data_IF_601477944827
#
_entry.id   IF_601477944827
#
_cell.length_a   1.000
_cell.length_b   1.000
_cell.length_c   1.000
_cell.angle_alpha   90.00
_cell.angle_beta   90.00
_cell.angle_gamma   90.00
#
_symmetry.space_group_name_H-M   'P 1'
#
loop_
_entity.id
_entity.type
_entity.pdbx_description
1 polymer ?
#
# COMPACT_ATOMS: atom_id res chain seq x y z
N UNK A 1 -41.01 -2.33 13.07
CA UNK A 1 -39.78 -2.04 12.77
C UNK A 1 -38.88 -1.25 13.03
N UNK A 2 -38.24 -2.01 13.93
CA UNK A 2 -37.57 -1.50 15.06
C UNK A 2 -35.87 -2.12 14.77
N UNK A 3 -35.16 -2.76 13.56
CA UNK A 3 -33.98 -3.41 13.56
C UNK A 3 -32.58 -2.82 12.67
N UNK A 4 -32.48 -1.96 12.61
CA UNK A 4 -31.48 -1.19 11.21
C UNK A 4 -31.14 0.30 11.48
N UNK A 5 -30.68 0.54 12.81
CA UNK A 5 -29.90 1.17 13.50
C UNK A 5 -28.69 0.85 14.40
N UNK A 6 -29.03 -0.75 14.55
CA UNK A 6 -27.49 -1.43 15.54
C UNK A 6 -26.34 -1.36 14.45
N UNK A 7 -26.24 -0.86 13.31
CA UNK A 7 -25.57 -1.37 12.28
C UNK A 7 -24.32 -0.27 12.24
N UNK A 8 -24.33 0.75 12.75
CA UNK A 8 -23.38 2.15 13.20
C UNK A 8 -22.53 1.97 14.83
N UNK A 9 -23.78 1.83 15.58
CA UNK A 9 -23.53 1.99 17.30
C UNK A 9 -22.41 0.62 17.65
N UNK A 10 -22.17 -0.24 16.92
CA UNK A 10 -21.42 -1.08 17.79
C UNK A 10 -19.69 -1.24 17.26
N UNK A 11 -19.38 -0.09 16.39
CA UNK A 11 -18.26 0.25 15.89
C UNK A 11 -17.35 1.62 16.00
N UNK A 12 -18.40 2.74 16.50
CA UNK A 12 -16.90 3.98 16.81
C UNK A 12 -15.94 3.44 18.43
N UNK A 13 -17.42 3.03 19.39
CA UNK A 13 -16.20 2.55 20.29
C UNK A 13 -14.80 1.85 19.85
N UNK A 14 -14.93 0.98 19.60
CA UNK A 14 -14.04 0.49 19.24
C UNK A 14 -12.58 1.10 18.30
N UNK A 15 -12.72 1.80 17.41
CA UNK A 15 -12.48 2.83 16.72
C UNK A 15 -11.60 3.92 17.55
N UNK A 16 -12.42 4.17 18.58
CA UNK A 16 -12.20 5.64 19.46
C UNK A 16 -11.50 5.20 20.87
N UNK A 17 -11.41 3.45 21.15
CA UNK A 17 -10.41 2.89 22.35
C UNK A 17 -9.63 3.61 22.59
N UNK A 18 -8.86 3.91 23.88
CA UNK A 18 -7.55 4.38 24.26
C UNK A 18 -6.40 3.54 23.53
N UNK A 19 -6.76 2.00 23.71
CA UNK A 19 -5.84 1.05 23.69
C UNK A 19 -5.70 1.09 21.78
N UNK A 20 -6.90 1.84 20.76
CA UNK A 20 -6.35 1.48 19.68
C UNK A 20 -5.76 2.42 19.48
N UNK A 21 -6.11 3.89 19.64
CA UNK A 21 -5.11 4.93 19.62
C UNK A 21 -4.24 5.26 19.86
N UNK A 22 -3.63 4.51 20.88
CA UNK A 22 -2.17 4.15 21.28
C UNK A 22 -1.25 3.38 20.35
N UNK A 23 -2.32 2.31 19.71
CA UNK A 23 -1.76 1.20 18.31
C UNK A 23 -1.49 2.16 17.50
N UNK A 24 -3.01 2.61 16.93
CA UNK A 24 -2.79 3.56 15.50
C UNK A 24 -1.46 4.36 16.01
N UNK A 25 -1.49 5.60 16.79
CA UNK A 25 -0.68 6.54 16.90
C UNK A 25 1.12 5.94 16.97
N UNK A 26 1.24 4.96 17.37
CA UNK A 26 2.92 4.20 17.21
C UNK A 26 2.58 3.96 15.48
N UNK A 27 1.54 3.36 15.50
CA UNK A 27 1.91 2.59 13.70
C UNK A 27 1.76 3.95 12.83
N UNK A 28 1.15 4.78 13.01
CA UNK A 28 0.95 6.06 12.12
C UNK A 28 2.26 6.96 12.18
N UNK A 29 3.40 7.05 13.08
CA UNK A 29 4.64 7.32 13.55
C UNK A 29 5.61 6.58 12.77
N UNK A 30 5.00 5.80 12.93
CA UNK A 30 6.50 4.30 12.07
C UNK A 30 6.12 4.42 10.54
N UNK A 31 4.68 4.61 10.04
CA UNK A 31 4.75 5.17 8.84
C UNK A 31 4.99 6.28 8.14
N UNK A 32 5.14 7.09 9.22
CA UNK A 32 5.27 8.42 8.87
C UNK A 32 6.87 8.63 8.42
N UNK A 33 7.50 8.44 9.61
CA UNK A 33 8.94 7.43 9.82
C UNK A 33 9.27 7.37 8.22
N UNK A 34 8.74 6.08 8.05
CA UNK A 34 8.93 5.36 5.97
C UNK A 34 8.85 6.63 5.47
N UNK A 35 7.77 7.20 5.30
CA UNK A 35 7.10 7.83 4.54
C UNK A 35 7.94 9.23 4.23
N UNK A 36 8.71 10.02 5.38
CA UNK A 36 9.60 11.19 5.43
C UNK A 36 10.37 11.55 4.88
N UNK A 37 11.36 10.43 4.38
CA UNK A 37 12.51 11.01 3.41
C UNK A 37 11.87 11.32 2.00
N UNK A 38 10.63 10.61 1.57
CA UNK A 38 10.20 10.99 0.39
C UNK A 38 9.09 12.32 0.13
N UNK A 39 9.09 12.55 1.35
CA UNK A 39 8.07 13.62 1.75
C UNK A 39 9.34 14.68 1.36
N UNK A 40 10.08 14.72 2.34
CA UNK A 40 11.72 15.64 2.29
C UNK A 40 11.86 15.74 0.95
N UNK A 41 12.33 14.57 0.13
CA UNK A 41 12.76 14.89 -1.28
C UNK A 41 11.66 15.49 -2.06
N UNK A 42 10.76 15.57 -2.22
CA UNK A 42 9.68 16.38 -3.38
C UNK A 42 10.05 17.28 -3.16
N UNK A 43 10.86 18.35 -2.64
CA UNK A 43 11.18 19.70 -2.82
C UNK A 43 10.07 20.83 -2.37
N UNK A 44 9.05 19.89 -1.63
CA UNK A 44 7.96 20.73 -0.93
C UNK A 44 8.42 20.16 0.37
N UNK A 45 9.18 20.72 1.00
CA UNK A 45 10.16 20.92 2.11
C UNK A 45 9.28 21.76 3.28
N UNK A 46 8.16 21.12 3.90
CA UNK A 46 7.66 21.66 4.75
C UNK A 46 7.38 20.80 6.16
N UNK A 47 7.73 20.97 6.86
CA UNK A 47 7.56 20.32 8.81
C UNK A 47 5.89 20.03 8.64
N UNK A 48 5.06 21.00 7.61
CA UNK A 48 3.86 20.58 7.99
C UNK A 48 3.19 19.78 7.34
N UNK A 49 3.83 19.28 6.24
CA UNK A 49 3.63 17.93 5.43
C UNK A 49 4.13 17.03 5.96
N UNK A 50 4.72 16.63 6.61
CA UNK A 50 5.16 15.45 7.69
C UNK A 50 3.89 15.88 9.18
N UNK A 51 3.79 16.40 9.42
CA UNK A 51 2.50 16.48 10.21
C UNK A 51 1.39 16.34 9.81
N UNK A 52 0.59 16.58 8.60
CA UNK A 52 -0.28 15.74 8.09
C UNK A 52 -0.16 14.80 7.63
N UNK A 53 1.18 13.60 6.96
CA UNK A 53 0.89 12.43 6.53
C UNK A 53 0.60 11.98 8.22
N UNK A 54 1.29 12.08 9.28
CA UNK A 54 1.53 11.80 10.70
C UNK A 54 -0.07 11.39 11.09
N UNK A 55 -0.93 12.72 10.68
CA UNK A 55 -2.06 13.04 10.84
C UNK A 55 -3.05 11.87 9.95
N UNK A 56 -2.76 11.65 9.11
CA UNK A 56 -4.15 11.20 7.85
C UNK A 56 -2.86 9.78 7.92
N UNK A 57 -1.78 9.84 8.24
CA UNK A 57 -1.64 7.73 8.69
C UNK A 57 -1.61 7.29 10.04
N UNK A 58 -2.12 8.02 11.03
CA UNK A 58 -2.22 7.42 12.30
C UNK A 58 -4.57 7.62 11.90
N UNK A 59 -4.53 8.06 11.08
CA UNK A 59 -6.22 7.61 10.70
C UNK A 59 -7.03 6.29 10.17
N UNK A 60 -5.41 5.84 9.48
CA UNK A 60 -5.79 5.19 8.52
C UNK A 60 -5.38 3.57 9.16
N UNK A 61 -4.23 4.09 10.30
CA UNK A 61 -3.49 3.08 10.94
C UNK A 61 -4.40 2.80 12.16
N UNK A 62 -5.95 3.80 12.72
CA UNK A 62 -6.80 3.76 13.14
C UNK A 62 -7.90 2.41 12.84
N UNK A 63 -8.19 3.00 11.01
CA UNK A 63 -8.91 2.30 10.46
C UNK A 63 -8.56 0.68 10.53
N UNK A 64 -7.16 0.67 10.05
CA UNK A 64 -6.88 -0.85 10.05
C UNK A 64 -6.28 -1.55 11.18
N UNK A 65 -6.81 -0.91 12.56
CA UNK A 65 -6.45 -1.64 13.61
C UNK A 65 -8.12 -1.71 13.94
N UNK A 66 -9.07 -1.36 13.74
CA UNK A 66 -10.34 -1.49 14.59
C UNK A 66 -11.23 -2.11 13.44
N UNK A 67 -10.83 -1.98 12.43
CA UNK A 67 -11.46 -2.84 11.25
C UNK A 67 -10.58 -4.29 10.61
N UNK A 68 -9.41 -4.11 10.48
CA UNK A 68 -8.24 -5.64 10.21
C UNK A 68 -9.00 -6.83 10.23
N UNK A 69 -9.82 -6.70 11.33
CA UNK A 69 -9.87 -8.20 11.96
C UNK A 69 -11.38 -8.47 10.98
N UNK A 70 -12.34 -7.70 10.81
CA UNK A 70 -13.57 -7.86 9.65
C UNK A 70 -13.36 -8.57 8.74
N UNK A 71 -14.91 -9.29 8.33
CA UNK A 71 -14.55 -10.46 7.54
C UNK A 71 -13.66 -11.87 7.55
N UNK A 72 -13.39 -12.06 8.51
CA UNK A 72 -12.41 -13.03 8.98
C UNK A 72 -11.07 -12.92 9.14
N UNK A 73 -11.02 -11.45 8.51
CA UNK A 73 -9.08 -11.31 8.67
C UNK A 73 -8.20 -11.45 10.19
N UNK A 74 -7.10 -11.49 9.95
CA UNK A 74 -6.26 -11.72 11.36
C UNK A 74 -6.39 -10.77 12.26
N UNK A 75 -6.45 -9.39 11.49
CA UNK A 75 -5.51 -7.90 11.95
C UNK A 75 -4.62 -7.99 11.01
N UNK A 76 -3.92 -6.40 12.08
CA UNK A 76 -2.48 -6.13 11.51
C UNK A 76 -1.67 -6.97 12.09
N UNK A 77 -1.72 -7.30 12.80
CA UNK A 77 -0.38 -7.82 14.05
C UNK A 77 -0.95 -9.27 14.42
N UNK A 78 -0.87 -10.36 14.03
CA UNK A 78 -1.75 -11.72 14.20
C UNK A 78 0.04 -12.29 15.08
N UNK A 79 -0.42 -13.29 15.46
CA UNK A 79 0.28 -13.95 16.31
C UNK A 79 2.12 -14.31 15.97
N UNK A 80 3.19 -14.03 16.39
CA UNK A 80 4.28 -14.23 15.94
C UNK A 80 4.48 -15.00 14.92
N UNK A 81 4.08 -16.64 15.15
CA UNK A 81 3.98 -17.61 14.07
C UNK A 81 3.48 -17.18 12.69
N UNK A 82 2.25 -17.45 12.98
CA UNK A 82 1.77 -16.57 11.79
C UNK A 82 2.84 -15.02 10.22
N UNK A 83 2.88 -14.38 11.63
CA UNK A 83 3.81 -13.12 10.88
C UNK A 83 4.89 -13.70 10.43
N UNK A 84 5.55 -14.56 11.18
CA UNK A 84 6.96 -15.54 10.83
C UNK A 84 6.50 -16.00 9.18
N UNK A 85 5.85 -17.07 9.16
CA UNK A 85 5.16 -17.46 8.13
C UNK A 85 4.79 -16.83 6.69
N UNK A 86 4.00 -15.66 6.77
CA UNK A 86 3.81 -14.67 6.29
C UNK A 86 4.95 -13.90 5.84
N UNK A 87 5.82 -13.54 6.43
CA UNK A 87 7.13 -13.29 6.08
C UNK A 87 7.95 -13.78 4.84
N UNK A 88 8.14 -15.70 5.35
CA UNK A 88 8.37 -15.99 4.76
C UNK A 88 7.99 -16.47 3.40
N UNK A 89 6.07 -16.33 3.06
CA UNK A 89 6.07 -16.77 1.98
C UNK A 89 5.86 -15.24 1.00
N UNK A 90 5.92 -13.84 1.62
CA UNK A 90 6.45 -13.04 1.06
C UNK A 90 7.66 -13.03 0.68
N UNK A 91 8.71 -13.40 1.42
CA UNK A 91 10.43 -13.91 0.47
C UNK A 91 10.24 -14.50 -0.93
N UNK A 92 9.42 -15.39 -0.16
CA UNK A 92 9.13 -16.47 -2.00
C UNK A 92 8.72 -15.96 -3.04
N UNK A 93 7.36 -15.07 -2.90
CA UNK A 93 6.31 -14.90 -3.98
C UNK A 93 7.54 -13.60 -4.63
N UNK A 94 8.28 -13.05 -3.47
CA UNK A 94 9.12 -12.07 -4.21
C UNK A 94 10.41 -12.27 -4.87
N UNK A 95 10.95 -13.63 -4.61
CA UNK A 95 11.63 -14.17 -5.59
C UNK A 95 11.19 -14.89 -6.92
N UNK A 96 10.14 -14.93 -6.66
CA UNK A 96 9.53 -15.56 -8.14
C UNK A 96 9.16 -14.38 -8.65
N UNK A 97 8.23 -13.39 -8.15
CA UNK A 97 7.60 -12.12 -9.00
C UNK A 97 8.60 -11.06 -9.94
N UNK A 98 10.00 -10.91 -8.46
CA UNK A 98 10.91 -9.96 -9.00
C UNK A 98 11.59 -10.05 -10.29
N UNK A 99 11.86 -11.08 -11.00
CA UNK A 99 12.40 -11.18 -12.09
C UNK A 99 11.50 -10.99 -13.27
N UNK A 100 10.25 -11.36 -13.22
CA UNK A 100 9.13 -10.83 -13.87
C UNK A 100 8.97 -9.16 -14.12
N UNK A 101 8.87 -8.60 -12.69
CA UNK A 101 8.71 -7.40 -12.64
C UNK A 101 9.89 -6.77 -13.09
N UNK A 102 11.10 -7.16 -12.86
CA UNK A 102 12.15 -6.12 -13.54
C UNK A 102 12.91 -6.63 -14.91
N UNK A 103 12.73 -7.27 -15.41
CA UNK A 103 12.65 -7.99 -16.93
C UNK A 103 11.86 -7.62 -17.88
N UNK A 104 10.50 -7.59 -17.29
CA UNK A 104 8.86 -7.18 -18.39
C UNK A 104 8.60 -5.76 -17.68
N UNK A 105 7.61 -5.98 -16.60
CA UNK A 105 7.16 -4.69 -16.41
C UNK A 105 7.98 -3.40 -16.43
N UNK A 106 9.05 -3.17 -15.50
CA UNK A 106 9.60 -1.98 -15.34
C UNK A 106 9.97 -1.55 -16.55
N UNK A 107 10.79 -2.10 -17.60
CA UNK A 107 11.40 -1.19 -18.90
C UNK A 107 9.87 -1.26 -19.43
N UNK A 108 8.45 -1.94 -19.48
CA UNK A 108 7.44 -1.33 -20.28
C UNK A 108 6.59 0.17 -19.67
N UNK A 109 7.09 -0.10 -18.06
CA UNK A 109 6.47 0.92 -17.46
C UNK A 109 6.96 1.91 -18.09
N UNK A 110 8.68 2.16 -17.93
CA UNK A 110 9.76 3.44 -18.18
C UNK A 110 9.18 4.28 -19.51
N UNK A 111 9.67 2.68 -20.85
CA UNK A 111 8.91 3.15 -22.02
C UNK A 111 7.38 3.98 -21.94
N UNK A 112 6.88 3.29 -21.61
CA UNK A 112 5.63 4.25 -21.43
C UNK A 112 5.44 5.65 -20.88
N UNK A 113 6.15 5.71 -19.69
CA UNK A 113 6.37 7.29 -18.90
C UNK A 113 7.12 7.84 -19.71
N UNK A 114 8.05 7.34 -20.58
CA UNK A 114 9.41 8.27 -20.94
C UNK A 114 8.61 8.86 -22.72
N UNK A 115 7.67 7.81 -23.07
CA UNK A 115 6.97 8.35 -24.36
C UNK A 115 6.26 9.42 -23.98
N UNK A 116 5.64 9.81 -22.78
CA UNK A 116 4.77 10.95 -22.67
C UNK A 116 5.65 12.25 -22.40
N UNK A 117 6.79 12.39 -22.33
CA UNK A 117 7.99 13.27 -22.21
C UNK A 117 7.68 13.59 -20.66
N UNK A 118 7.08 13.13 -19.72
CA UNK A 118 6.69 14.05 -18.39
C UNK A 118 8.34 13.56 -17.58
N UNK A 119 8.88 14.68 -17.62
CA UNK A 119 10.28 14.52 -17.13
C UNK A 119 9.91 14.13 -15.52
N UNK A 120 8.58 15.05 -14.79
CA UNK A 120 8.46 14.59 -13.28
C UNK A 120 8.00 13.47 -13.24
N UNK A 121 7.51 12.81 -14.04
CA UNK A 121 6.86 12.05 -13.24
C UNK A 121 7.86 10.56 -14.08
N UNK A 122 8.69 10.65 -14.57
CA UNK A 122 9.72 9.91 -15.05
C UNK A 122 10.89 10.12 -13.34
N UNK A 123 11.30 11.12 -13.39
CA UNK A 123 12.16 11.35 -11.75
C UNK A 123 11.23 10.95 -10.67
N UNK A 124 10.34 10.75 -10.81
CA UNK A 124 9.41 10.48 -9.26
C UNK A 124 9.10 8.86 -10.00
N UNK A 125 9.18 7.97 -10.52
CA UNK A 125 8.91 6.98 -10.61
C UNK A 125 10.08 5.80 -10.79
N UNK A 126 11.11 6.10 -11.23
CA UNK A 126 12.42 5.78 -11.47
C UNK A 126 13.30 6.64 -11.04
N UNK A 127 14.01 7.06 -9.59
CA UNK A 127 14.75 7.77 -8.97
C UNK A 127 16.07 7.07 -9.35
N UNK A 128 17.22 8.44 -9.74
CA UNK A 128 17.94 7.99 -10.64
C UNK A 128 19.24 7.55 -9.03
N UNK A 129 19.08 8.05 -7.87
CA UNK A 129 20.06 8.18 -6.88
C UNK A 129 19.71 7.03 -5.74
N UNK A 130 20.66 6.18 -5.10
CA UNK A 130 20.36 5.12 -3.77
C UNK A 130 19.35 5.75 -2.90
N UNK A 131 19.73 6.92 -2.53
CA UNK A 131 18.37 7.47 -1.08
C UNK A 131 16.90 7.77 -1.94
N UNK A 132 17.26 8.05 -3.08
CA UNK A 132 15.91 8.13 -3.78
C UNK A 132 15.04 6.95 -3.62
N UNK A 133 15.98 6.18 -4.37
CA UNK A 133 15.59 4.43 -4.41
C UNK A 133 14.83 4.07 -2.97
N UNK A 134 15.73 4.17 -1.98
CA UNK A 134 15.49 3.82 -0.65
C UNK A 134 14.17 4.35 -0.30
N UNK A 135 14.09 6.45 -0.29
CA UNK A 135 12.96 7.00 0.07
C UNK A 135 11.82 6.20 -0.86
N UNK A 136 11.47 5.41 -2.18
CA UNK A 136 10.61 5.18 -2.47
C UNK A 136 10.47 4.14 -2.41
N UNK A 137 10.82 3.24 -1.58
CA UNK A 137 10.95 2.15 -1.39
C UNK A 137 9.69 1.90 -0.12
N UNK A 138 10.70 2.62 0.85
CA UNK A 138 10.17 2.98 2.29
C UNK A 138 8.69 3.74 2.30
N UNK A 139 8.38 4.22 1.26
CA UNK A 139 6.96 5.20 0.86
C UNK A 139 6.34 3.93 0.83
N UNK A 140 6.50 3.17 -0.64
CA UNK A 140 5.52 2.37 -0.83
C UNK A 140 5.44 0.81 0.15
N UNK A 141 6.40 0.52 1.12
CA UNK A 141 5.86 -0.07 2.16
C UNK A 141 5.29 0.52 3.34
N UNK A 142 5.37 1.89 3.49
CA UNK A 142 4.70 2.60 4.18
C UNK A 142 3.25 2.81 3.71
N UNK A 143 3.10 4.23 2.94
CA UNK A 143 1.89 4.90 2.78
C UNK A 143 1.11 4.32 1.47
N UNK A 144 2.16 3.39 0.62
CA UNK A 144 1.04 2.68 -0.18
C UNK A 144 0.34 1.24 0.47
N UNK A 145 1.01 0.80 1.25
CA UNK A 145 0.60 -0.57 1.84
C UNK A 145 -0.88 -0.25 2.44
N UNK A 146 -0.67 0.70 3.54
CA UNK A 146 -1.62 1.16 4.39
C UNK A 146 -2.38 1.68 4.12
N UNK A 147 -2.89 2.65 2.94
CA UNK A 147 -3.74 3.14 2.31
C UNK A 147 -4.71 2.32 1.05
N UNK A 148 -3.42 1.89 0.29
CA UNK A 148 -4.37 1.37 -0.75
C UNK A 148 -4.36 -0.20 -0.29
N UNK A 149 -4.17 -1.02 0.51
CA UNK A 149 -4.48 -2.29 0.81
C UNK A 149 -5.11 -2.34 1.94
N UNK A 150 -4.13 -2.45 3.02
CA UNK A 150 -4.53 -2.20 4.56
C UNK A 150 -5.46 -1.97 4.49
N UNK A 151 -5.88 -0.69 4.93
CA UNK A 151 -7.18 0.36 5.23
C UNK A 151 -7.86 0.45 4.29
N UNK A 152 -8.00 0.10 2.75
CA UNK A 152 -9.12 -0.27 1.92
C UNK A 152 -9.70 -1.82 2.20
N UNK A 153 -8.79 -2.96 2.14
CA UNK A 153 -9.92 -4.09 2.21
C UNK A 153 -10.18 -4.47 3.74
N UNK A 154 -9.47 -3.28 4.74
CA UNK A 154 -10.33 -3.34 6.08
C UNK A 154 -11.52 -2.72 6.27
N UNK A 155 -11.58 -1.90 5.98
CA UNK A 155 -12.81 -0.76 5.02
C UNK A 155 -14.13 -1.45 4.38
N UNK A 156 -13.54 -2.17 3.66
CA UNK A 156 -14.62 -2.92 2.75
C UNK A 156 -14.87 -4.25 3.32
N UNK A 157 -13.95 -4.81 4.10
CA UNK A 157 -14.52 -6.06 4.68
C UNK A 157 -15.56 -5.48 6.30
N UNK A 158 -15.01 -4.55 6.54
CA UNK A 158 -16.56 -4.00 7.67
C UNK A 158 -17.92 -3.83 6.94
N UNK A 159 -17.93 -3.16 5.60
CA UNK A 159 -18.83 -2.84 5.14
C UNK A 159 -19.12 -4.15 4.28
N UNK A 160 -19.42 -5.06 3.84
CA UNK A 160 -19.09 -6.07 2.63
C UNK A 160 -19.50 -7.68 3.89
N UNK A 161 -18.74 -7.20 4.99
CA UNK A 161 -18.32 -8.59 5.95
C UNK A 161 -18.03 -9.79 5.33
N UNK A 162 -17.66 -9.74 4.02
CA UNK A 162 -17.22 -11.09 3.36
C UNK A 162 -16.20 -10.68 2.55
N UNK A 163 -15.24 -10.99 2.58
CA UNK A 163 -13.81 -11.61 2.45
C UNK A 163 -13.44 -11.21 0.87
N UNK A 164 -14.10 -12.22 0.21
CA UNK A 164 -14.01 -12.00 -1.30
C UNK A 164 -14.54 -10.67 -1.79
N UNK A 165 -15.90 -10.20 -1.17
CA UNK A 165 -16.27 -8.96 -1.82
C UNK A 165 -15.26 -7.93 -1.55
N UNK A 166 -14.70 -7.72 -0.11
CA UNK A 166 -13.50 -6.50 0.27
C UNK A 166 -12.67 -6.83 -1.00
N UNK A 167 -12.32 -7.90 -0.89
CA UNK A 167 -10.86 -7.93 -2.05
C UNK A 167 -11.63 -7.04 -3.47
N UNK A 168 -12.20 -8.05 -3.79
CA UNK A 168 -12.69 -7.31 -5.51
C UNK A 168 -12.55 -5.35 -5.14
N UNK A 169 -13.75 -5.14 -4.37
CA UNK A 169 -13.86 -3.69 -4.05
C UNK A 169 -12.54 -3.04 -3.60
N UNK A 170 -11.59 -3.49 -3.12
CA UNK A 170 -10.64 -3.09 -3.06
C UNK A 170 -9.35 -2.93 -3.89
N UNK A 171 -9.49 -3.89 -4.72
CA UNK A 171 -9.09 -4.02 -5.99
C UNK A 171 -9.49 -2.99 -6.98
N UNK A 172 -10.42 -2.97 -7.45
CA UNK A 172 -11.77 -1.83 -7.82
C UNK A 172 -10.85 -0.81 -7.60
N UNK A 173 -10.97 -0.11 -6.54
CA UNK A 173 -10.47 0.78 -5.65
C UNK A 173 -9.12 0.95 -6.29
N UNK A 174 -8.30 0.41 -5.99
CA UNK A 174 -6.54 0.29 -6.18
C UNK A 174 -6.51 0.47 -7.87
N UNK A 175 -7.51 -0.02 -8.85
CA UNK A 175 -7.09 0.15 -10.28
C UNK A 175 -7.87 1.08 -10.55
N UNK A 176 -8.87 1.97 -9.92
CA UNK A 176 -9.18 3.11 -10.65
C UNK A 176 -8.59 4.16 -10.11
N UNK A 177 -7.79 4.38 -8.76
CA UNK A 177 -6.86 5.56 -8.38
C UNK A 177 -5.70 4.96 -9.14
N UNK A 178 -4.95 3.71 -9.33
CA UNK A 178 -4.33 3.56 -10.51
C UNK A 178 -4.53 4.19 -11.95
N UNK A 179 -5.43 3.95 -12.31
CA UNK A 179 -6.16 4.19 -14.22
C UNK A 179 -5.77 6.20 -13.70
N UNK A 180 -6.81 6.86 -12.77
CA UNK A 180 -6.30 8.65 -12.71
C UNK A 180 -5.18 8.84 -12.26
N UNK A 181 -4.16 7.81 -11.66
CA UNK A 181 -2.75 7.53 -11.78
C UNK A 181 -2.01 7.87 -13.13
N UNK A 182 -2.19 7.31 -14.18
CA UNK A 182 -1.57 6.85 -15.64
C UNK A 182 -2.59 7.87 -16.25
N UNK A 183 -3.53 8.41 -16.29
CA UNK A 183 -4.07 9.48 -17.19
C UNK A 183 -3.87 10.52 -16.64
N UNK A 184 -3.13 11.18 -15.65
CA UNK A 184 -2.25 12.14 -15.35
C UNK A 184 -0.92 12.45 -15.38
N UNK A 185 -0.51 11.19 -15.59
CA UNK A 185 1.10 11.25 -16.47
C UNK A 185 0.60 11.00 -17.92
N UNK A 186 -0.57 10.76 -18.37
CA UNK A 186 -0.34 10.82 -20.33
C UNK A 186 0.08 9.60 -20.26
N UNK A 187 0.17 8.70 -19.55
CA UNK A 187 0.64 7.03 -20.26
C UNK A 187 -0.85 6.47 -20.75
N UNK A 188 -0.85 6.27 -22.28
CA UNK A 188 -1.71 5.67 -22.61
C UNK A 188 -1.56 4.21 -23.50
N UNK A 189 -0.48 4.40 -23.58
CA UNK A 189 0.29 3.25 -24.34
C UNK A 189 0.33 2.16 -23.05
N UNK A 190 0.88 1.14 -23.32
CA UNK A 190 0.62 -0.38 -22.17
C UNK A 190 -0.45 0.16 -21.00
N UNK A 191 -1.55 0.61 -20.48
CA UNK A 191 -1.93 0.68 -19.67
C UNK A 191 -2.97 -0.39 -19.13
N UNK A 192 -3.17 -1.22 -19.67
CA UNK A 192 -3.69 -2.52 -19.30
C UNK A 192 -2.49 -3.09 -19.02
N UNK A 193 -1.76 -3.76 -19.27
CA UNK A 193 -0.72 -3.97 -18.60
C UNK A 193 -0.13 -3.53 -17.34
N UNK A 194 -0.23 -2.35 -17.13
CA UNK A 194 0.35 -1.68 -16.25
C UNK A 194 -0.82 -1.80 -15.04
N UNK A 195 -1.92 -1.27 -15.17
CA UNK A 195 -3.02 -1.80 -14.40
C UNK A 195 -3.03 -3.06 -14.24
N UNK A 196 -3.37 -3.96 -15.13
CA UNK A 196 -3.18 -5.85 -14.66
C UNK A 196 -1.80 -5.83 -13.96
N UNK A 197 -0.61 -5.48 -14.10
CA UNK A 197 0.03 -5.48 -13.15
C UNK A 197 -0.21 -5.08 -11.69
N UNK A 198 -1.09 -4.21 -11.31
CA UNK A 198 -1.16 -3.37 -9.99
C UNK A 198 -2.16 -3.84 -9.35
N UNK A 199 -3.14 -4.17 -9.87
CA UNK A 199 -4.41 -5.31 -9.57
C UNK A 199 -3.73 -7.11 -9.18
N UNK A 200 -2.33 -7.57 -9.73
CA UNK A 200 -2.43 -8.68 -9.24
C UNK A 200 -1.47 -8.31 -7.82
N UNK A 201 -0.49 -7.29 -7.74
CA UNK A 201 -0.25 -7.23 -6.62
C UNK A 201 -0.90 -6.51 -5.76
N UNK A 202 -2.10 -5.95 -5.85
CA UNK A 202 -2.91 -5.36 -4.70
C UNK A 202 -3.25 -6.79 -4.00
N UNK A 203 -3.85 -7.79 -4.92
CA UNK A 203 -4.86 -8.73 -4.77
C UNK A 203 -3.57 -9.52 -3.80
N UNK A 204 -1.99 -10.04 -4.45
CA UNK A 204 -1.30 -10.44 -3.54
C UNK A 204 -1.21 -10.30 -2.35
N UNK A 205 -1.12 -8.47 -2.23
CA UNK A 205 -0.72 -8.02 -0.75
C UNK A 205 -2.12 -7.95 -0.16
N UNK A 206 -3.72 -7.82 -0.25
CA UNK A 206 -4.73 -7.55 0.37
C UNK A 206 -4.63 -9.29 0.78
N UNK A 207 -4.44 -10.46 0.07
CA UNK A 207 -4.04 -12.05 1.41
C UNK A 207 -3.30 -11.85 1.81
N UNK A 208 -1.94 -11.59 1.63
CA UNK A 208 -0.89 -11.27 3.17
C UNK A 208 -1.48 -10.87 4.09
N UNK A 209 -1.79 -9.17 4.34
CA UNK A 209 -2.31 -8.94 5.08
C UNK A 209 -3.84 -9.63 5.74
N UNK A 210 -4.98 -10.26 5.00
CA UNK A 210 -5.57 -10.79 5.25
C UNK A 210 -5.36 -11.97 6.41
N UNK A 211 -4.37 -12.73 6.26
CA UNK A 211 -3.69 -14.04 6.55
C UNK A 211 -2.56 -13.52 8.00
N UNK A 212 -1.63 -12.73 7.25
CA UNK A 212 -0.89 -13.22 7.61
C UNK A 212 -0.15 -11.56 8.69
N UNK A 213 -0.75 -10.34 8.19
CA UNK A 213 -0.87 -9.28 8.58
C UNK A 213 0.10 -8.30 7.94
N UNK A 214 -0.16 -6.94 8.67
CA UNK A 214 0.91 -5.68 7.70
C UNK A 214 2.31 -6.24 7.39
N UNK A 215 3.37 -6.95 8.68
CA UNK A 215 4.76 -6.78 7.95
C UNK A 215 5.15 -7.86 6.92
N UNK A 216 3.90 -8.60 6.54
CA UNK A 216 4.43 -9.77 5.40
C UNK A 216 3.61 -8.86 3.98
N UNK A 217 2.73 -7.94 4.24
CA UNK A 217 2.09 -7.23 3.02
C UNK A 217 3.62 -6.17 2.97
N UNK A 218 4.03 -5.22 3.88
CA UNK A 218 4.97 -4.23 3.85
C UNK A 218 6.13 -4.80 3.30
N UNK A 219 7.06 -6.38 3.48
CA UNK A 219 7.96 -6.81 3.57
C UNK A 219 7.91 -7.44 1.30
N UNK A 220 6.81 -7.77 1.39
CA UNK A 220 5.79 -8.24 -0.39
C UNK A 220 6.45 -6.71 -0.94
N UNK A 221 5.71 -5.61 -0.38
CA UNK A 221 5.70 -4.35 -1.46
C UNK A 221 6.51 -3.89 -1.71
N UNK A 222 7.42 -3.65 -0.44
CA UNK A 222 8.96 -3.25 -0.76
C UNK A 222 10.10 -4.23 -1.32
N UNK A 223 10.20 -5.64 -1.45
CA UNK A 223 10.76 -6.51 -1.90
C UNK A 223 10.58 -6.02 -3.37
N UNK A 224 9.34 -6.15 -3.86
CA UNK A 224 8.85 -6.18 -5.18
C UNK A 224 9.17 -4.68 -5.76
N UNK A 225 9.30 -3.73 -5.23
CA UNK A 225 9.05 -2.31 -5.13
C UNK A 225 10.66 -1.63 -5.18
N UNK A 226 12.07 -3.03 -5.40
CA UNK A 226 13.15 -2.02 -5.19
C UNK A 226 13.52 -1.80 -6.37
N UNK A 227 13.12 -0.31 -7.01
CA UNK A 227 13.49 0.22 -8.11
C UNK A 227 14.63 0.47 -8.72
N UNK A 228 15.85 -0.05 -8.10
CA UNK A 228 17.15 0.34 -8.50
C UNK A 228 18.17 -0.73 -9.30
N UNK A 229 17.48 -1.30 -10.02
CA UNK A 229 17.61 -2.27 -11.10
C UNK A 229 17.69 -1.84 -12.36
N UNK A 230 16.99 -0.23 -12.40
CA UNK A 230 17.45 0.69 -13.95
C UNK A 230 18.83 0.46 -14.32
N UNK A 231 19.53 0.82 -13.06
CA UNK A 231 21.22 0.69 -13.29
C UNK A 231 21.85 -0.68 -14.00
N UNK A 232 21.14 -1.68 -14.03
CA UNK A 232 21.64 -2.68 -14.58
C UNK A 232 21.33 -2.28 -16.17
N UNK A 233 20.59 -1.35 -16.35
CA UNK A 233 20.49 -1.39 -17.92
C UNK A 233 21.04 0.24 -18.88
N UNK A 234 22.05 0.71 -17.74
CA UNK A 234 22.93 1.64 -18.37
C UNK A 234 23.81 1.62 -18.55
#
# INVERSE_FOLDING_TARGET
>A
MEGKIAILDLTMSEFLSINNFKKAALLGLIMTLFSAPRILTSGIYSLRHVISAFAALTLLSAAVTAWGKSAGMKGPFPPAGEVRQGLKLAALIIILFFPIKVLWFNPALYAAVESTGNADALVLLFPETLPAGIALTLWVMSFETLFFQAAAISFFGRLSRHFLAALILSTLFRGYVSWLKLGNIGVETAQFLILSHALIINVISCILFARYGLPASMLFIGGISIYRWTFLWG
#
